data_IF_568953109166
#
_entry.id   IF_568953109166
#
_cell.length_a   1.000
_cell.length_b   1.000
_cell.length_c   1.000
_cell.angle_alpha   90.00
_cell.angle_beta   90.00
_cell.angle_gamma   90.00
#
_symmetry.space_group_name_H-M   'P 1'
#
loop_
_entity.id
_entity.type
_entity.pdbx_description
1 polymer ?
#
# COMPACT_ATOMS: atom_id res chain seq x y z
N UNK A 1 67.60 103.76 -30.38
CA UNK A 1 65.87 103.66 -30.55
C UNK A 1 65.86 102.07 -30.79
N UNK A 2 66.59 101.18 -31.54
CA UNK A 2 66.51 99.39 -31.89
C UNK A 2 66.16 98.39 -31.02
N UNK A 3 67.18 98.58 -30.42
CA UNK A 3 67.63 97.43 -28.94
C UNK A 3 66.47 97.31 -27.66
N UNK A 4 65.63 98.41 -26.98
CA UNK A 4 64.48 97.97 -26.11
C UNK A 4 63.48 97.53 -26.72
N UNK A 5 63.18 97.98 -27.99
CA UNK A 5 61.82 97.55 -28.87
C UNK A 5 62.03 96.18 -29.18
N UNK A 6 62.64 95.27 -29.60
CA UNK A 6 63.18 94.19 -29.32
C UNK A 6 63.13 93.68 -28.34
N UNK A 7 63.83 93.99 -27.17
CA UNK A 7 63.76 93.05 -25.67
C UNK A 7 62.27 92.92 -25.42
N UNK A 8 61.57 93.72 -25.63
CA UNK A 8 60.01 94.09 -25.19
C UNK A 8 59.19 93.03 -26.00
N UNK A 9 59.95 93.26 -27.50
CA UNK A 9 58.94 92.00 -28.56
C UNK A 9 59.73 90.77 -27.96
N UNK A 10 60.70 90.69 -28.07
CA UNK A 10 61.37 89.00 -27.70
C UNK A 10 60.39 88.34 -26.08
N UNK A 11 60.68 89.45 -25.20
CA UNK A 11 59.64 89.17 -23.85
C UNK A 11 58.41 88.86 -24.03
N UNK A 12 57.21 89.49 -24.96
CA UNK A 12 56.10 89.40 -25.41
C UNK A 12 55.74 87.97 -25.94
N UNK A 13 57.29 87.51 -26.92
CA UNK A 13 57.12 86.13 -27.55
C UNK A 13 57.30 84.84 -26.56
N UNK A 14 58.14 85.39 -26.00
CA UNK A 14 58.71 84.57 -24.82
C UNK A 14 57.38 84.18 -23.95
N UNK A 15 56.81 85.16 -23.37
CA UNK A 15 55.23 85.11 -22.60
C UNK A 15 54.24 84.30 -23.38
N UNK A 16 54.01 84.91 -24.47
CA UNK A 16 52.72 83.70 -25.37
C UNK A 16 52.98 82.44 -25.77
N UNK A 17 54.32 82.31 -25.49
CA UNK A 17 54.93 80.99 -26.04
C UNK A 17 54.76 79.95 -24.78
N UNK A 18 55.09 80.49 -23.70
CA UNK A 18 55.02 80.08 -21.86
C UNK A 18 53.53 79.29 -22.07
N UNK A 19 52.29 81.04 -22.09
CA UNK A 19 51.62 80.53 -21.95
C UNK A 19 50.87 79.44 -22.46
N UNK A 20 51.07 79.53 -24.04
CA UNK A 20 50.70 78.15 -25.23
C UNK A 20 51.21 77.30 -24.46
N UNK A 21 52.29 76.75 -24.30
CA UNK A 21 52.62 75.28 -23.68
C UNK A 21 51.57 75.15 -22.57
N UNK A 22 51.91 76.02 -22.13
CA UNK A 22 50.72 75.54 -20.34
C UNK A 22 49.44 75.29 -20.59
N UNK A 23 48.91 75.64 -21.71
CA UNK A 23 47.56 75.64 -22.04
C UNK A 23 47.71 74.37 -22.19
N UNK A 24 48.34 73.68 -23.57
CA UNK A 24 48.17 72.67 -24.43
C UNK A 24 48.65 71.23 -23.14
N UNK A 25 49.61 71.25 -22.37
CA UNK A 25 49.81 70.73 -21.39
C UNK A 25 48.77 70.23 -20.23
N UNK A 26 47.76 71.02 -19.79
CA UNK A 26 46.73 71.49 -19.27
C UNK A 26 45.69 70.50 -20.43
N UNK A 27 45.68 70.83 -21.60
CA UNK A 27 44.18 70.17 -22.09
C UNK A 27 44.81 68.69 -22.85
N UNK A 28 46.32 68.27 -22.54
CA UNK A 28 46.34 67.15 -23.03
C UNK A 28 46.08 65.97 -21.57
N UNK A 29 46.67 66.42 -20.32
CA UNK A 29 46.25 66.32 -18.94
C UNK A 29 44.74 65.95 -18.63
N UNK A 30 44.26 66.81 -18.92
CA UNK A 30 42.48 67.01 -19.07
C UNK A 30 42.07 65.84 -20.15
N UNK A 31 42.73 65.56 -21.33
CA UNK A 31 42.15 64.84 -22.22
C UNK A 31 42.99 63.20 -21.59
N UNK A 32 43.62 62.97 -21.14
CA UNK A 32 44.37 62.05 -20.50
C UNK A 32 43.29 61.74 -18.95
N UNK A 33 43.16 62.91 -18.49
CA UNK A 33 42.36 62.08 -17.49
C UNK A 33 40.90 62.30 -17.48
N UNK A 34 40.44 62.30 -18.49
CA UNK A 34 39.29 62.06 -19.07
C UNK A 34 38.69 60.69 -19.84
N UNK A 35 40.19 60.33 -20.75
CA UNK A 35 40.24 58.64 -21.82
C UNK A 35 40.19 57.68 -20.31
N UNK A 36 41.50 58.24 -19.19
CA UNK A 36 41.65 57.40 -18.33
C UNK A 36 40.10 57.19 -17.14
N UNK A 37 39.40 57.66 -16.77
CA UNK A 37 38.63 58.09 -16.10
C UNK A 37 37.00 57.01 -16.91
N UNK A 38 37.34 56.95 -18.12
CA UNK A 38 36.07 56.67 -19.33
C UNK A 38 36.69 55.24 -19.32
N UNK A 39 37.80 55.02 -19.00
CA UNK A 39 38.53 53.50 -18.75
C UNK A 39 37.68 52.54 -17.89
N UNK A 40 38.02 53.56 -16.73
CA UNK A 40 37.67 52.91 -15.32
C UNK A 40 36.22 52.96 -15.16
N UNK A 41 35.40 53.71 -15.90
CA UNK A 41 34.10 53.54 -16.07
C UNK A 41 33.41 52.39 -16.38
N UNK A 42 34.05 51.83 -17.97
CA UNK A 42 34.25 50.78 -18.46
C UNK A 42 34.32 49.93 -17.96
N UNK A 43 35.60 49.42 -17.45
CA UNK A 43 35.89 48.40 -16.36
C UNK A 43 34.70 48.10 -15.13
N UNK A 44 34.47 48.93 -14.40
CA UNK A 44 33.29 48.96 -13.62
C UNK A 44 32.17 48.37 -14.02
N UNK A 45 31.34 48.70 -15.12
CA UNK A 45 30.32 48.53 -15.80
C UNK A 45 30.66 47.08 -16.25
N UNK A 46 32.00 46.52 -16.94
CA UNK A 46 32.14 45.09 -17.07
C UNK A 46 31.74 43.97 -15.96
N UNK A 47 32.43 44.30 -14.90
CA UNK A 47 32.61 43.72 -13.68
C UNK A 47 31.14 44.00 -12.85
N UNK A 48 30.19 45.09 -13.08
CA UNK A 48 28.87 45.00 -12.91
C UNK A 48 27.96 44.24 -13.50
N UNK A 49 28.34 44.09 -14.59
CA UNK A 49 27.55 42.96 -15.67
C UNK A 49 28.05 41.34 -15.26
N UNK A 50 29.11 41.08 -15.44
CA UNK A 50 29.46 39.98 -14.50
C UNK A 50 28.97 39.55 -13.15
N UNK A 51 28.75 40.21 -12.79
CA UNK A 51 28.37 40.21 -10.86
C UNK A 51 26.64 39.61 -10.91
N UNK A 52 25.80 40.54 -11.79
CA UNK A 52 24.63 40.91 -12.03
C UNK A 52 23.95 39.05 -13.17
N UNK A 53 25.23 38.67 -13.50
CA UNK A 53 24.79 37.87 -14.19
C UNK A 53 25.15 36.33 -13.32
N UNK A 54 26.42 36.55 -12.37
CA UNK A 54 26.57 35.42 -11.53
C UNK A 54 25.29 35.21 -10.58
N UNK A 55 24.50 36.63 -10.18
CA UNK A 55 23.68 36.35 -9.47
C UNK A 55 22.57 35.99 -10.01
N UNK A 56 22.29 36.26 -11.30
CA UNK A 56 21.14 35.60 -12.01
C UNK A 56 21.49 34.14 -12.29
N UNK A 57 22.31 33.88 -12.39
CA UNK A 57 22.73 32.52 -12.76
C UNK A 57 23.01 31.39 -11.08
N UNK A 58 22.78 32.01 -10.38
CA UNK A 58 22.61 31.57 -8.41
C UNK A 58 20.73 31.92 -8.20
N UNK A 59 20.29 32.78 -8.60
CA UNK A 59 18.70 32.74 -8.62
C UNK A 59 17.64 31.59 -9.39
N UNK A 60 18.77 31.04 -10.69
CA UNK A 60 18.13 30.00 -11.50
C UNK A 60 18.54 28.65 -10.68
N UNK A 61 19.72 28.42 -9.82
CA UNK A 61 20.31 27.31 -9.24
C UNK A 61 19.08 27.01 -8.13
N UNK A 62 19.20 28.05 -7.22
CA UNK A 62 18.31 28.17 -5.82
C UNK A 62 16.62 27.47 -6.88
N UNK A 63 16.28 28.20 -7.81
CA UNK A 63 14.92 27.82 -7.90
C UNK A 63 15.04 26.23 -8.10
N UNK A 64 15.87 25.88 -9.02
CA UNK A 64 15.68 24.46 -9.28
C UNK A 64 15.90 23.60 -8.21
N UNK A 65 17.07 23.72 -7.03
CA UNK A 65 16.79 23.40 -5.59
C UNK A 65 15.89 23.36 -5.02
N UNK A 66 14.99 24.36 -5.25
CA UNK A 66 13.79 24.28 -4.44
C UNK A 66 12.50 22.92 -4.82
N UNK A 67 12.85 22.78 -6.46
CA UNK A 67 12.25 21.11 -6.94
C UNK A 67 12.78 20.39 -6.71
N UNK A 68 13.78 20.61 -6.48
CA UNK A 68 14.60 18.89 -6.31
C UNK A 68 14.67 18.49 -4.26
N UNK A 69 14.49 19.48 -3.86
CA UNK A 69 13.88 19.58 -2.20
C UNK A 69 13.07 18.94 -2.25
N UNK A 70 11.99 19.54 -3.19
CA UNK A 70 10.44 18.81 -3.33
C UNK A 70 10.37 17.30 -3.39
N UNK A 71 11.19 17.50 -4.70
CA UNK A 71 11.21 15.68 -4.67
C UNK A 71 11.79 14.51 -3.99
N UNK A 72 13.00 15.36 -3.28
CA UNK A 72 13.80 15.10 -2.44
C UNK A 72 13.11 14.17 -0.83
N UNK A 73 12.37 15.32 -0.64
CA UNK A 73 11.16 15.15 0.90
C UNK A 73 10.53 14.38 0.61
N UNK A 74 9.55 13.85 -0.70
CA UNK A 74 8.84 13.27 -0.79
C UNK A 74 9.57 11.60 -1.46
N UNK A 75 10.55 11.70 -2.04
CA UNK A 75 11.46 10.20 -2.06
C UNK A 75 11.67 9.69 -0.56
N UNK A 76 12.40 10.53 0.32
CA UNK A 76 12.67 10.43 1.70
C UNK A 76 11.66 10.05 2.57
N UNK A 77 10.06 9.94 2.12
CA UNK A 77 8.85 9.73 2.92
C UNK A 77 8.73 8.14 2.10
N UNK A 78 8.93 8.11 0.91
CA UNK A 78 8.30 7.21 0.66
C UNK A 78 8.88 5.90 0.33
N UNK A 79 10.49 6.46 0.97
CA UNK A 79 11.50 5.08 1.13
C UNK A 79 11.80 4.67 2.89
N UNK A 80 10.40 5.17 3.42
CA UNK A 80 10.44 5.10 5.10
C UNK A 80 10.44 3.03 5.04
N UNK A 81 11.38 2.59 6.09
CA UNK A 81 11.79 1.37 5.76
C UNK A 81 11.88 0.22 4.82
N UNK A 82 11.87 1.49 3.42
CA UNK A 82 12.11 -0.05 2.39
C UNK A 82 13.41 0.69 1.36
N UNK A 83 14.30 0.59 2.00
CA UNK A 83 16.11 0.95 1.69
C UNK A 83 16.85 -0.45 2.27
N UNK A 84 17.66 -1.02 1.51
CA UNK A 84 18.63 -1.80 2.45
C UNK A 84 19.70 -1.24 3.47
N UNK A 85 19.28 0.00 3.39
CA UNK A 85 20.37 0.41 4.38
C UNK A 85 19.89 2.25 4.75
N UNK A 86 19.55 2.10 6.01
CA UNK A 86 19.11 3.43 6.52
C UNK A 86 19.81 5.03 6.43
N UNK A 87 21.86 4.61 6.34
CA UNK A 87 22.76 5.32 6.09
C UNK A 87 22.25 6.07 4.74
N UNK A 88 21.47 5.57 4.17
CA UNK A 88 21.76 6.09 2.44
C UNK A 88 20.30 7.18 3.15
N UNK A 89 19.33 7.16 3.76
CA UNK A 89 18.61 8.37 4.58
C UNK A 89 19.10 9.17 5.22
N UNK A 90 20.03 9.10 5.90
CA UNK A 90 20.43 9.50 6.90
C UNK A 90 21.36 10.89 5.54
N UNK A 91 22.18 10.45 4.80
CA UNK A 91 22.45 11.16 3.62
C UNK A 91 21.74 11.95 2.86
N UNK A 92 20.57 11.54 2.65
CA UNK A 92 19.53 12.40 1.72
C UNK A 92 19.13 13.26 2.71
N UNK A 93 18.42 13.09 4.21
CA UNK A 93 18.08 13.96 5.09
C UNK A 93 19.14 14.89 5.22
N UNK A 94 20.36 15.01 5.70
CA UNK A 94 21.93 15.80 5.71
C UNK A 94 21.62 16.90 3.95
N UNK A 95 21.52 16.31 2.72
CA UNK A 95 21.69 16.67 1.70
C UNK A 95 20.62 17.60 1.71
N UNK A 96 19.25 17.77 1.85
CA UNK A 96 17.94 18.42 2.34
C UNK A 96 18.47 19.56 2.94
N UNK A 97 19.10 19.32 4.05
CA UNK A 97 19.39 20.26 5.06
C UNK A 97 20.20 21.39 4.49
N UNK A 98 21.33 20.91 3.74
CA UNK A 98 22.20 21.44 2.97
C UNK A 98 21.58 22.79 2.16
N UNK A 99 20.95 22.11 1.41
CA UNK A 99 20.13 22.54 -0.14
C UNK A 99 19.33 23.67 0.43
N UNK A 100 18.41 23.40 1.70
CA UNK A 100 17.38 24.21 2.34
C UNK A 100 18.17 25.71 3.17
N UNK A 101 19.59 25.29 3.62
CA UNK A 101 20.30 26.34 3.77
C UNK A 101 20.94 27.22 2.85
N UNK A 102 21.31 26.94 1.68
CA UNK A 102 21.66 27.53 0.85
C UNK A 102 20.72 28.44 0.03
N UNK A 103 19.34 27.84 -0.12
CA UNK A 103 17.91 28.17 -0.53
C UNK A 103 18.10 29.80 0.54
N UNK A 104 18.19 29.69 1.50
CA UNK A 104 18.11 30.75 2.90
C UNK A 104 19.32 31.71 3.00
N UNK A 105 20.33 31.65 2.60
CA UNK A 105 21.33 31.98 2.25
C UNK A 105 21.30 33.29 1.34
N UNK A 106 20.73 32.83 0.58
CA UNK A 106 21.02 33.75 -0.64
C UNK A 106 20.51 35.42 -0.98
N UNK A 107 21.36 36.10 -0.99
CA UNK A 107 21.08 37.61 -0.25
C UNK A 107 22.17 38.23 -1.45
N UNK A 108 21.60 39.33 -2.29
CA UNK A 108 22.12 40.14 -3.54
C UNK A 108 23.75 40.74 -2.90
N UNK A 109 24.67 40.15 -3.65
CA UNK A 109 25.91 41.03 -3.35
C UNK A 109 25.69 42.61 -3.59
N UNK A 110 26.19 43.38 -2.99
CA UNK A 110 25.58 44.98 -3.05
C UNK A 110 26.93 45.64 -4.12
N UNK A 111 26.95 46.20 -5.07
CA UNK A 111 27.97 46.72 -6.03
C UNK A 111 29.07 47.85 -4.68
N UNK A 112 30.28 48.09 -4.70
CA UNK A 112 30.88 49.32 -4.04
C UNK A 112 31.22 50.28 -5.52
N UNK A 113 31.51 51.61 -5.15
CA UNK A 113 31.75 52.62 -5.67
C UNK A 113 33.77 52.17 -6.50
N UNK A 114 34.03 51.45 -6.19
CA UNK A 114 35.70 51.01 -6.63
C UNK A 114 35.36 49.83 -7.37
N UNK A 115 36.61 49.79 -8.19
CA UNK A 115 36.81 48.64 -8.88
C UNK A 115 37.44 47.69 -8.10
N UNK A 116 37.99 48.04 -7.34
CA UNK A 116 38.52 47.08 -6.15
C UNK A 116 36.95 46.40 -5.36
N UNK A 117 36.28 47.27 -4.89
CA UNK A 117 34.87 46.98 -4.10
C UNK A 117 34.24 45.98 -5.20
N UNK A 118 34.19 46.18 -6.56
CA UNK A 118 32.87 45.48 -7.79
C UNK A 118 33.65 44.18 -7.98
N UNK A 119 35.36 43.90 -7.64
CA UNK A 119 35.83 42.40 -8.16
C UNK A 119 35.83 41.99 -7.08
N UNK A 120 35.62 42.41 -5.85
CA UNK A 120 34.92 41.58 -4.46
C UNK A 120 34.10 41.12 -4.57
N UNK A 121 33.09 41.59 -4.89
CA UNK A 121 31.55 41.50 -5.53
C UNK A 121 31.38 40.24 -6.19
N UNK A 122 32.18 40.62 -7.15
CA UNK A 122 32.00 39.46 -8.70
C UNK A 122 32.46 37.98 -7.76
N UNK A 123 33.37 37.99 -7.04
CA UNK A 123 34.09 36.69 -6.43
C UNK A 123 33.36 36.08 -5.72
N UNK A 124 32.72 36.82 -4.61
CA UNK A 124 31.82 36.54 -3.59
C UNK A 124 30.12 36.11 -4.48
N UNK A 125 30.15 36.46 -5.59
CA UNK A 125 29.10 36.39 -6.47
C UNK A 125 29.09 34.38 -6.47
N UNK A 126 30.61 34.56 -7.58
CA UNK A 126 31.42 33.58 -7.91
C UNK A 126 31.17 32.72 -6.86
N UNK A 127 31.39 32.52 -5.77
CA UNK A 127 31.71 31.91 -4.93
C UNK A 127 30.05 30.98 -4.21
N UNK A 128 28.92 31.92 -4.20
CA UNK A 128 27.98 31.39 -4.24
C UNK A 128 27.53 30.63 -4.92
N UNK A 129 27.50 30.60 -6.11
CA UNK A 129 27.17 30.18 -7.04
C UNK A 129 27.82 28.56 -7.30
N UNK A 130 28.92 28.52 -6.80
CA UNK A 130 29.82 27.42 -6.55
C UNK A 130 29.73 26.26 -5.52
N UNK A 131 28.56 27.23 -4.84
CA UNK A 131 28.28 27.06 -2.97
C UNK A 131 26.77 26.00 -3.72
N UNK A 132 26.09 26.85 -4.50
CA UNK A 132 24.77 26.35 -5.12
C UNK A 132 24.75 25.35 -5.88
N UNK A 133 25.55 25.12 -7.07
CA UNK A 133 26.33 24.15 -7.22
C UNK A 133 26.86 22.74 -6.90
N UNK A 134 27.56 22.97 -5.77
CA UNK A 134 27.80 21.53 -5.22
C UNK A 134 26.59 21.25 -4.15
N UNK A 135 25.73 21.84 -3.47
CA UNK A 135 24.58 21.87 -2.92
C UNK A 135 23.43 21.11 -3.83
N UNK A 136 23.37 21.57 -5.13
CA UNK A 136 22.25 20.80 -6.30
C UNK A 136 23.23 19.57 -6.67
N UNK A 137 24.61 19.29 -6.85
CA UNK A 137 25.02 18.04 -6.91
C UNK A 137 25.56 17.07 -5.74
N UNK A 138 25.25 16.91 -4.64
CA UNK A 138 25.18 17.16 -3.83
C UNK A 138 23.52 16.07 -3.63
N UNK A 139 22.48 16.62 -3.40
CA UNK A 139 21.36 16.33 -3.34
C UNK A 139 21.03 15.60 -4.16
N UNK A 140 21.27 15.52 -5.47
CA UNK A 140 20.92 15.03 -6.44
C UNK A 140 21.97 13.58 -6.42
N UNK A 141 22.94 13.03 -5.72
CA UNK A 141 23.34 12.07 -5.82
C UNK A 141 23.00 11.51 -5.26
N UNK A 142 22.32 12.27 -3.93
CA UNK A 142 21.87 11.56 -2.29
C UNK A 142 20.49 11.02 -2.88
N UNK A 143 19.87 11.40 -3.52
CA UNK A 143 18.21 10.85 -4.28
C UNK A 143 18.43 9.84 -5.28
N UNK A 144 19.53 9.90 -5.99
CA UNK A 144 19.99 8.89 -7.03
C UNK A 144 20.71 7.55 -6.01
N UNK A 145 21.18 7.81 -4.50
CA UNK A 145 21.16 6.80 -3.95
C UNK A 145 20.39 6.22 -2.99
N UNK A 146 19.52 6.95 -2.31
CA UNK A 146 18.40 6.49 -1.91
C UNK A 146 17.61 5.64 -3.01
N UNK A 147 17.06 6.54 -4.05
CA UNK A 147 16.65 5.27 -5.24
C UNK A 147 17.22 4.12 -5.69
N UNK A 148 18.24 3.77 -5.61
CA UNK A 148 19.21 2.66 -5.80
C UNK A 148 18.75 1.93 -4.62
N UNK A 149 19.07 2.00 -3.51
CA UNK A 149 19.14 1.26 -2.18
C UNK A 149 17.01 1.11 -2.11
N UNK A 150 16.62 2.13 -2.77
CA UNK A 150 14.92 1.54 -2.43
C UNK A 150 15.02 0.65 -3.45
N UNK A 151 15.04 0.82 -5.06
CA UNK A 151 14.78 -0.26 -5.97
C UNK A 151 15.54 -1.77 -5.42
N UNK A 152 16.77 -2.01 -5.25
CA UNK A 152 17.44 -3.44 -4.51
C UNK A 152 16.16 -3.55 -3.16
N UNK A 153 15.85 -2.53 -2.39
CA UNK A 153 14.88 -3.77 -1.47
C UNK A 153 13.97 -3.90 -1.94
N UNK A 154 12.94 -3.62 -3.06
CA UNK A 154 12.14 -4.02 -3.49
C UNK A 154 12.41 -5.21 -3.97
N UNK A 155 13.54 -4.98 -4.62
CA UNK A 155 13.62 -6.36 -5.48
C UNK A 155 13.89 -7.83 -5.03
N UNK A 156 14.73 -7.55 -3.75
CA UNK A 156 15.06 -8.17 -2.44
C UNK A 156 13.68 -8.76 -1.27
N UNK A 157 12.51 -7.81 -1.36
CA UNK A 157 10.94 -8.05 -1.29
C UNK A 157 10.07 -8.81 -2.01
N UNK A 158 10.64 -8.64 -3.03
CA UNK A 158 9.85 -9.66 -4.38
C UNK A 158 10.15 -10.71 -4.49
N UNK A 159 11.72 -10.75 -4.82
CA UNK A 159 12.34 -12.18 -4.47
C UNK A 159 12.12 -13.37 -3.68
N UNK A 160 11.48 -12.88 -1.90
CA UNK A 160 11.42 -13.45 -1.00
C UNK A 160 9.69 -14.25 -1.17
N UNK A 161 9.31 -12.78 -1.33
CA UNK A 161 7.73 -13.15 -1.30
C UNK A 161 7.60 -14.33 -2.41
N UNK A 162 8.05 -14.32 -3.62
CA UNK A 162 7.45 -15.34 -4.46
C UNK A 162 8.81 -16.37 -4.84
N UNK A 163 10.28 -16.32 -3.76
CA UNK A 163 9.71 -17.90 -3.57
C UNK A 163 9.54 -18.25 -2.38
N UNK A 164 8.86 -17.64 -1.58
CA UNK A 164 8.11 -18.22 -0.15
C UNK A 164 6.73 -18.83 -1.04
N UNK A 165 6.10 -17.97 -1.54
CA UNK A 165 4.50 -18.54 -2.51
C UNK A 165 4.91 -19.79 -3.38
N UNK A 166 5.90 -19.75 -3.60
CA UNK A 166 6.36 -21.46 -4.72
C UNK A 166 6.59 -22.13 -4.08
N UNK A 167 7.57 -21.88 -2.44
CA UNK A 167 7.45 -22.88 -1.96
C UNK A 167 6.02 -23.52 -1.34
N UNK A 168 5.39 -22.63 -0.77
CA UNK A 168 3.92 -22.98 -0.50
C UNK A 168 3.21 -23.65 -1.65
N UNK A 169 2.81 -23.39 -2.36
CA UNK A 169 2.39 -24.19 -3.68
C UNK A 169 3.50 -25.58 -3.78
N UNK A 170 4.70 -25.87 -3.61
CA UNK A 170 5.00 -27.12 -3.91
C UNK A 170 4.81 -28.20 -2.95
N UNK A 171 4.57 -27.61 -1.57
CA UNK A 171 4.08 -27.95 -0.59
C UNK A 171 2.42 -28.62 -1.38
N UNK A 172 1.78 -27.96 -1.66
CA UNK A 172 0.40 -27.87 -1.64
C UNK A 172 0.37 -29.07 -3.09
N UNK A 173 1.54 -29.39 -3.88
CA UNK A 173 1.26 -30.30 -4.87
C UNK A 173 1.52 -31.40 -4.33
N UNK A 174 2.57 -31.76 -2.97
CA UNK A 174 3.05 -32.99 -2.71
C UNK A 174 1.68 -33.41 -1.59
N UNK A 175 1.10 -32.89 -1.16
CA UNK A 175 -0.11 -32.98 -0.12
C UNK A 175 -1.18 -33.35 -1.25
N UNK A 176 -1.57 -32.73 -2.27
CA UNK A 176 -2.65 -32.77 -3.26
C UNK A 176 -2.34 -34.47 -4.21
N UNK A 177 -0.52 -34.69 -4.13
CA UNK A 177 -0.46 -36.08 -5.25
C UNK A 177 -0.83 -37.09 -3.86
N UNK A 178 -0.71 -36.92 -2.61
CA UNK A 178 -1.35 -37.78 -1.39
C UNK A 178 -2.65 -38.01 -1.58
N UNK A 179 -3.21 -37.20 -1.73
CA UNK A 179 -4.72 -36.92 -1.38
C UNK A 179 -5.19 -37.81 -2.58
N UNK A 180 -4.99 -37.47 -4.05
CA UNK A 180 -5.03 -38.12 -4.85
C UNK A 180 -4.99 -40.02 -5.08
N UNK A 181 -3.57 -40.21 -4.39
CA UNK A 181 -2.79 -41.61 -4.41
C UNK A 181 -3.94 -41.86 -3.61
N UNK A 182 -4.32 -41.67 -1.76
CA UNK A 182 -4.92 -41.85 -0.85
C UNK A 182 -6.62 -42.21 -1.24
N UNK A 183 -6.77 -41.56 -2.20
CA UNK A 183 -8.64 -41.43 -2.52
C UNK A 183 -8.93 -42.68 -3.65
N UNK A 184 -7.65 -43.61 -3.78
CA UNK A 184 -8.51 -44.23 -4.89
C UNK A 184 -9.11 -45.50 -4.63
N UNK A 185 -10.39 -45.82 -5.17
CA UNK A 185 -11.46 -46.63 -4.98
C UNK A 185 -12.31 -45.59 -3.85
N UNK A 186 -12.08 -44.96 -3.05
CA UNK A 186 -12.59 -44.39 -1.92
C UNK A 186 -13.80 -43.14 -2.09
N UNK A 187 -13.32 -42.39 -3.75
CA UNK A 187 -14.97 -41.42 -3.84
C UNK A 187 -15.93 -42.01 -4.48
N UNK A 188 -17.13 -41.64 -4.05
CA UNK A 188 -18.43 -42.06 -5.41
C UNK A 188 -18.40 -41.52 -6.77
N UNK A 189 -17.94 -40.66 -6.55
CA UNK A 189 -18.01 -39.78 -7.87
C UNK A 189 -16.18 -39.79 -8.09
N UNK A 190 -15.66 -40.68 -9.53
CA UNK A 190 -14.43 -40.11 -10.06
C UNK A 190 -14.27 -38.87 -10.44
N UNK A 191 -14.72 -38.25 -11.63
CA UNK A 191 -15.06 -36.93 -11.57
C UNK A 191 -14.00 -36.12 -10.71
N UNK A 192 -14.21 -36.10 -9.32
CA UNK A 192 -13.69 -35.44 -8.24
C UNK A 192 -12.00 -35.61 -8.78
N UNK A 193 -11.72 -36.75 -8.60
CA UNK A 193 -10.29 -37.21 -8.46
C UNK A 193 -9.66 -36.88 -9.59
N UNK A 194 -10.40 -36.70 -10.87
CA UNK A 194 -9.80 -36.47 -12.23
C UNK A 194 -9.47 -34.62 -12.08
N UNK A 195 -10.42 -34.38 -11.56
CA UNK A 195 -10.50 -32.43 -11.54
C UNK A 195 -9.38 -32.71 -10.46
N UNK A 196 -9.19 -32.81 -9.08
CA UNK A 196 -7.79 -32.74 -8.38
C UNK A 196 -6.73 -33.03 -9.21
N UNK A 197 -6.87 -34.34 -10.42
CA UNK A 197 -5.48 -33.90 -11.61
C UNK A 197 -5.58 -33.20 -12.45
N UNK A 198 -6.09 -32.70 -13.23
CA UNK A 198 -6.18 -31.35 -14.05
C UNK A 198 -5.62 -30.28 -13.17
N UNK A 199 -6.11 -30.00 -11.89
CA UNK A 199 -5.87 -28.98 -10.92
C UNK A 199 -3.88 -28.84 -10.27
N UNK A 200 -3.60 -30.25 -10.56
CA UNK A 200 -2.21 -30.59 -10.21
C UNK A 200 -1.42 -30.72 -10.92
N UNK A 201 -2.11 -30.63 -12.33
CA UNK A 201 -0.93 -31.20 -13.43
C UNK A 201 -0.90 -28.92 -14.32
N UNK A 202 -1.87 -27.89 -13.92
CA UNK A 202 -1.75 -26.58 -13.91
C UNK A 202 -1.25 -26.12 -12.78
N UNK A 203 -1.32 -26.31 -11.81
CA UNK A 203 0.11 -25.95 -10.35
C UNK A 203 1.42 -26.47 -10.99
N UNK A 204 1.64 -27.36 -11.73
CA UNK A 204 3.34 -28.04 -11.78
C UNK A 204 3.36 -27.14 -13.28
N UNK A 205 2.66 -26.75 -13.61
CA UNK A 205 2.97 -26.13 -15.15
C UNK A 205 3.00 -24.61 -14.91
N UNK A 206 2.08 -24.09 -13.57
CA UNK A 206 2.35 -23.19 -13.02
C UNK A 206 3.93 -22.68 -12.31
N UNK A 207 4.37 -23.40 -11.89
CA UNK A 207 5.53 -23.73 -10.65
C UNK A 207 6.55 -23.34 -11.99
N UNK A 208 6.65 -24.39 -12.63
CA UNK A 208 7.81 -24.53 -13.40
C UNK A 208 8.12 -23.44 -14.70
N UNK A 209 7.01 -22.31 -14.61
CA UNK A 209 7.44 -21.27 -15.74
C UNK A 209 8.23 -20.52 -15.22
N UNK A 210 9.01 -19.71 -16.44
CA UNK A 210 9.97 -18.86 -16.23
C UNK A 210 10.28 -17.64 -15.15
N UNK A 211 10.51 -17.44 -14.65
CA UNK A 211 10.57 -16.01 -14.17
C UNK A 211 11.50 -14.63 -14.02
N UNK A 212 11.37 -13.65 -14.70
CA UNK A 212 12.27 -12.83 -14.30
C UNK A 212 12.71 -12.01 -13.29
N UNK A 213 13.98 -12.78 -12.65
CA UNK A 213 14.26 -12.27 -11.29
C UNK A 213 14.92 -11.28 -11.05
N UNK A 214 15.16 -10.24 -12.38
CA UNK A 214 15.60 -8.71 -12.59
C UNK A 214 15.27 -7.75 -12.30
N UNK A 215 13.28 -8.48 -12.51
CA UNK A 215 11.99 -7.08 -11.90
C UNK A 215 11.32 -7.45 -11.00
N UNK A 216 10.76 -6.33 -9.84
CA UNK A 216 10.32 -6.67 -8.57
C UNK A 216 9.24 -6.54 -8.98
N UNK A 217 8.40 -5.93 -10.02
CA UNK A 217 7.10 -6.57 -10.73
C UNK A 217 6.35 -7.83 -11.06
N UNK A 218 7.52 -7.99 -12.03
CA UNK A 218 7.49 -9.64 -12.55
C UNK A 218 7.70 -10.96 -11.39
N UNK A 219 8.55 -10.36 -10.72
CA UNK A 219 8.27 -11.05 -8.92
C UNK A 219 7.24 -10.98 -8.03
N UNK A 220 6.79 -10.37 -8.44
CA UNK A 220 5.37 -9.73 -7.65
C UNK A 220 4.01 -10.12 -8.35
N UNK A 221 4.26 -9.97 -9.63
CA UNK A 221 3.25 -10.68 -10.71
C UNK A 221 3.36 -12.49 -10.07
N UNK A 222 4.53 -13.42 -10.14
CA UNK A 222 4.64 -14.23 -9.90
C UNK A 222 4.31 -15.24 -8.69
N UNK A 223 4.34 -14.50 -7.60
CA UNK A 223 4.18 -14.54 -6.53
C UNK A 223 2.65 -14.67 -6.28
N UNK A 224 2.15 -14.06 -6.99
CA UNK A 224 0.45 -13.95 -6.96
C UNK A 224 -0.10 -14.78 -7.89
N UNK A 225 0.52 -15.23 -8.79
CA UNK A 225 0.03 -16.19 -9.82
C UNK A 225 0.40 -17.87 -8.35
N UNK A 226 1.70 -18.11 -8.13
CA UNK A 226 2.02 -18.92 -7.32
C UNK A 226 1.24 -18.93 -6.50
N UNK A 227 0.56 -18.01 -5.35
CA UNK A 227 -0.04 -18.20 -5.09
C UNK A 227 -2.08 -18.59 -5.12
N UNK A 228 -2.20 -18.00 -6.45
CA UNK A 228 -3.66 -18.64 -7.16
C UNK A 228 -3.78 -19.68 -7.04
N UNK A 229 -2.57 -20.34 -8.13
CA UNK A 229 -2.59 -21.64 -8.20
C UNK A 229 -2.38 -22.73 -7.32
N UNK A 230 -1.78 -22.45 -5.99
CA UNK A 230 -2.01 -22.94 -4.39
C UNK A 230 -3.59 -22.97 -4.22
N UNK A 231 -3.94 -21.89 -4.01
CA UNK A 231 -5.64 -21.69 -3.23
C UNK A 231 -6.46 -23.18 -4.33
N UNK A 232 -6.01 -23.03 -5.49
CA UNK A 232 -7.38 -23.99 -6.63
C UNK A 232 -6.47 -25.23 -5.77
N UNK A 233 -5.50 -25.79 -6.59
CA UNK A 233 -4.88 -27.02 -5.90
C UNK A 233 -5.63 -27.06 -5.05
N UNK A 234 -5.54 -26.48 -3.19
CA UNK A 234 -5.77 -27.07 -2.01
C UNK A 234 -7.66 -27.00 -2.10
N UNK A 235 -8.43 -26.23 -3.13
CA UNK A 235 -9.93 -26.06 -3.22
C UNK A 235 -10.24 -27.53 -3.64
N UNK A 236 -9.26 -27.80 -4.70
CA UNK A 236 -9.78 -29.34 -5.38
C UNK A 236 -9.61 -30.34 -3.95
N UNK A 237 -8.38 -30.22 -3.72
CA UNK A 237 -7.88 -31.50 -2.87
C UNK A 237 -8.81 -31.64 -1.65
N UNK A 238 -9.51 -30.53 -1.49
CA UNK A 238 -10.26 -30.19 -0.42
C UNK A 238 -11.63 -31.16 -0.74
N UNK A 239 -12.12 -30.84 -2.10
CA UNK A 239 -13.52 -31.26 -2.38
C UNK A 239 -13.46 -33.03 -2.70
N UNK A 240 -12.11 -33.30 -2.88
CA UNK A 240 -11.84 -34.52 -2.83
C UNK A 240 -12.04 -35.60 -1.46
N UNK A 241 -11.61 -34.59 -0.50
CA UNK A 241 -11.26 -35.20 1.04
C UNK A 241 -12.61 -35.25 1.57
N UNK A 242 -13.72 -34.25 1.12
CA UNK A 242 -14.65 -34.36 1.34
C UNK A 242 -15.61 -35.21 1.08
N UNK A 243 -15.72 -35.89 -0.56
CA UNK A 243 -16.01 -37.02 -1.46
C UNK A 243 -15.71 -38.21 -0.65
N UNK A 244 -14.68 -37.99 -0.36
CA UNK A 244 -13.96 -39.26 0.67
C UNK A 244 -14.76 -39.72 1.79
N UNK A 245 -14.94 -38.59 2.25
CA UNK A 245 -15.37 -38.25 3.81
C UNK A 245 -16.92 -38.82 3.97
N UNK A 246 -17.63 -38.23 2.77
CA UNK A 246 -19.24 -39.05 2.31
C UNK A 246 -19.37 -39.93 1.65
N UNK A 247 -18.54 -40.76 0.77
CA UNK A 247 -18.46 -42.23 0.62
C UNK A 247 -18.26 -43.07 1.86
N UNK A 248 -17.55 -42.52 3.03
CA UNK A 248 -17.33 -43.47 3.86
C UNK A 248 -18.52 -43.56 4.59
N UNK A 249 -19.37 -42.46 5.01
CA UNK A 249 -20.51 -41.90 6.01
C UNK A 249 -21.73 -42.99 5.21
N UNK A 250 -21.59 -42.73 3.95
CA UNK A 250 -22.81 -43.71 3.02
C UNK A 250 -22.50 -45.02 3.16
N UNK A 251 -21.13 -45.95 3.07
CA UNK A 251 -20.99 -47.44 3.09
C UNK A 251 -21.31 -47.52 4.47
N UNK A 252 -21.12 -46.60 5.54
CA UNK A 252 -21.67 -47.10 7.03
C UNK A 252 -22.77 -47.16 7.33
N UNK A 253 -23.54 -45.91 6.77
CA UNK A 253 -25.22 -45.79 7.01
C UNK A 253 -25.87 -47.12 5.89
N UNK A 254 -25.25 -47.58 4.94
CA UNK A 254 -25.35 -48.67 4.36
C UNK A 254 -25.14 -50.29 5.99
N UNK A 255 -24.36 -50.30 6.01
CA UNK A 255 -23.91 -51.30 6.77
C UNK A 255 -24.65 -50.99 8.10
N UNK A 256 -25.31 -50.05 8.82
CA UNK A 256 -26.05 -49.69 9.73
C UNK A 256 -27.82 -50.05 9.43
N UNK A 257 -28.10 -49.96 8.21
CA UNK A 257 -28.92 -50.04 7.84
C UNK A 257 -29.48 -51.82 7.44
N UNK A 258 -28.57 -52.56 6.91
CA UNK A 258 -28.26 -54.12 6.80
C UNK A 258 -28.22 -54.68 8.40
N UNK A 259 -27.42 -54.47 9.12
CA UNK A 259 -27.81 -54.80 10.54
C UNK A 259 -29.30 -54.53 10.80
N UNK A 260 -29.69 -53.54 10.61
CA UNK A 260 -31.10 -53.48 11.26
C UNK A 260 -32.30 -54.29 10.84
N UNK A 261 -32.08 -54.25 9.17
CA UNK A 261 -33.14 -55.16 8.22
C UNK A 261 -32.82 -56.72 8.92
N UNK A 262 -31.45 -57.04 9.11
CA UNK A 262 -31.31 -58.80 10.18
C UNK A 262 -31.86 -58.54 10.81
N UNK A 263 -31.57 -57.65 12.11
CA UNK A 263 -32.45 -57.53 13.30
C UNK A 263 -34.17 -57.78 13.15
N UNK A 264 -34.16 -56.85 11.87
CA UNK A 264 -36.32 -56.90 12.47
C UNK A 264 -36.36 -58.10 11.27
N UNK A 265 -35.86 -59.25 10.67
CA UNK A 265 -36.29 -60.59 9.90
C UNK A 265 -36.00 -61.42 10.94
N UNK A 266 -35.07 -60.96 12.55
CA UNK A 266 -34.88 -62.01 13.38
C UNK A 266 -36.25 -62.13 14.57
N UNK A 267 -37.10 -61.16 14.68
CA UNK A 267 -37.27 -60.95 15.52
C UNK A 267 -39.18 -61.20 15.39
N UNK A 268 -39.31 -61.94 14.08
CA UNK A 268 -40.32 -62.33 13.85
C UNK A 268 -41.07 -63.88 14.37
N UNK A 269 -41.00 -64.08 15.58
CA UNK A 269 -41.94 -65.30 15.66
C UNK A 269 -42.19 -65.17 17.19
N UNK A 270 -43.04 -64.17 17.19
CA UNK A 270 -44.17 -64.20 18.52
C UNK A 270 -44.97 -63.23 18.45
N UNK A 271 -46.06 -64.16 18.31
CA UNK A 271 -47.57 -63.56 18.67
C UNK A 271 -48.63 -62.04 17.88
N UNK A 272 -49.57 -62.85 17.31
CA UNK A 272 -50.41 -61.92 16.73
C UNK A 272 -51.22 -61.02 17.55
N UNK A 273 -51.72 -59.70 16.30
CA UNK A 273 -53.03 -59.51 16.11
C UNK A 273 -52.82 -58.23 15.43
N UNK A 274 -54.21 -57.37 15.10
CA UNK A 274 -54.36 -56.75 13.72
C UNK A 274 -55.32 -55.49 14.51
N UNK A 275 -54.70 -54.25 14.54
CA UNK A 275 -55.73 -53.38 14.41
C UNK A 275 -55.48 -51.98 14.73
N UNK A 276 -55.48 -50.91 13.74
CA UNK A 276 -54.86 -49.49 14.51
C UNK A 276 -54.18 -48.73 13.08
N UNK A 277 -54.74 -48.26 12.39
CA UNK A 277 -54.43 -47.06 10.95
C UNK A 277 -53.39 -45.73 12.13
N UNK A 278 -52.26 -45.92 11.78
CA UNK A 278 -51.92 -44.49 11.81
C UNK A 278 -51.06 -43.89 10.42
N UNK A 279 -51.23 -43.07 9.50
CA UNK A 279 -51.08 -42.09 8.87
C UNK A 279 -49.94 -41.15 9.67
N UNK A 280 -48.95 -41.01 9.14
CA UNK A 280 -48.09 -39.51 9.37
C UNK A 280 -46.86 -39.45 9.64
N UNK A 281 -46.17 -39.69 8.63
CA UNK A 281 -44.84 -38.97 8.22
C UNK A 281 -43.94 -38.42 9.27
N UNK A 282 -42.93 -38.95 9.96
CA UNK A 282 -42.24 -38.44 10.87
C UNK A 282 -40.65 -37.26 9.92
N UNK A 283 -40.72 -36.54 9.84
CA UNK A 283 -40.09 -35.74 9.37
C UNK A 283 -38.62 -35.49 9.82
N UNK A 284 -37.40 -36.31 8.94
CA UNK A 284 -36.09 -36.54 9.88
C UNK A 284 -35.51 -35.22 10.64
N UNK A 285 -35.47 -35.31 11.50
CA UNK A 285 -34.98 -34.00 12.75
C UNK A 285 -33.57 -34.01 12.02
N UNK A 286 -32.95 -33.11 11.48
CA UNK A 286 -31.34 -32.63 11.35
C UNK A 286 -31.34 -31.96 12.47
N UNK A 287 -29.89 -32.70 12.86
CA UNK A 287 -29.16 -31.80 13.64
C UNK A 287 -29.44 -30.35 13.88
N UNK A 288 -29.27 -29.21 14.87
CA UNK A 288 -29.35 -28.29 15.01
C UNK A 288 -27.63 -27.76 14.32
N UNK A 289 -27.61 -26.76 13.25
CA UNK A 289 -26.28 -26.31 13.45
C UNK A 289 -25.50 -25.66 14.66
N UNK A 290 -24.02 -26.08 13.97
CA UNK A 290 -23.46 -25.64 15.19
C UNK A 290 -23.22 -24.27 15.38
N UNK A 291 -23.17 -23.98 16.78
CA UNK A 291 -23.60 -22.84 17.35
C UNK A 291 -22.01 -21.72 17.56
N UNK A 292 -21.91 -20.92 16.97
CA UNK A 292 -20.62 -20.05 16.96
C UNK A 292 -20.14 -19.77 18.54
N UNK A 293 -20.77 -20.03 19.49
CA UNK A 293 -20.58 -19.95 20.86
C UNK A 293 -19.96 -21.29 21.60
N UNK A 294 -20.40 -22.65 20.49
CA UNK A 294 -19.65 -23.72 20.88
C UNK A 294 -18.30 -24.07 20.24
N UNK A 295 -18.58 -23.21 18.67
CA UNK A 295 -17.05 -23.50 18.17
C UNK A 295 -16.28 -22.50 18.85
N UNK A 296 -16.54 -21.25 19.13
CA UNK A 296 -15.63 -20.05 20.10
C UNK A 296 -15.41 -21.14 21.62
N UNK A 297 -16.08 -21.66 22.09
CA UNK A 297 -15.50 -22.32 23.88
C UNK A 297 -14.62 -23.53 23.26
N UNK A 298 -14.83 -24.04 22.17
CA UNK A 298 -14.00 -25.45 21.47
C UNK A 298 -12.63 -24.91 21.01
N UNK A 299 -12.34 -23.99 20.26
CA UNK A 299 -11.52 -23.87 19.59
C UNK A 299 -10.36 -22.39 19.57
N UNK A 300 -11.39 -21.59 20.69
CA UNK A 300 -11.19 -20.11 21.26
C UNK A 300 -11.69 -18.73 20.32
N UNK A 301 -11.27 -17.92 20.86
CA UNK A 301 -12.33 -16.60 19.58
C UNK A 301 -10.55 -16.03 18.74
N UNK A 302 -10.65 -16.01 17.54
CA UNK A 302 -10.49 -16.10 16.62
C UNK A 302 -9.15 -17.24 16.06
N UNK A 303 -9.45 -18.68 16.97
CA UNK A 303 -8.54 -19.73 16.92
C UNK A 303 -9.64 -20.81 15.64
N UNK A 304 -10.76 -20.73 15.58
CA UNK A 304 -11.54 -21.19 14.33
C UNK A 304 -11.47 -22.01 13.58
N UNK A 305 -10.71 -22.97 12.91
CA UNK A 305 -10.72 -23.77 11.82
C UNK A 305 -11.77 -23.47 10.59
N UNK A 306 -11.26 -22.85 9.49
CA UNK A 306 -12.06 -22.41 8.67
C UNK A 306 -12.73 -23.88 8.07
N UNK A 307 -12.63 -24.72 8.06
CA UNK A 307 -13.10 -25.72 7.79
C UNK A 307 -14.67 -26.08 8.96
N UNK A 308 -14.40 -25.61 10.47
CA UNK A 308 -15.81 -25.14 11.57
C UNK A 308 -16.84 -24.18 10.95
N UNK A 309 -16.35 -23.45 9.51
CA UNK A 309 -16.82 -22.12 9.55
C UNK A 309 -17.69 -22.25 7.99
N UNK A 310 -18.45 -21.83 7.41
CA UNK A 310 -18.93 -21.53 6.86
C UNK A 310 -19.16 -20.38 5.70
N UNK A 311 -18.31 -20.58 4.51
CA UNK A 311 -18.78 -19.66 3.30
C UNK A 311 -19.55 -18.47 3.14
N UNK A 312 -19.77 -17.66 2.90
CA UNK A 312 -20.91 -16.35 2.18
C UNK A 312 -20.24 -16.95 0.52
N UNK A 313 -21.68 -16.81 0.38
CA UNK A 313 -21.77 -17.54 -1.50
C UNK A 313 -21.47 -16.09 -2.24
N UNK A 314 -22.57 -15.02 -1.39
CA UNK A 314 -22.39 -13.54 -2.11
C UNK A 314 -21.77 -12.79 -1.97
N UNK A 315 -20.50 -12.43 -0.94
CA UNK A 315 -19.33 -11.99 -1.04
C UNK A 315 -18.55 -13.00 -0.06
N UNK A 316 -17.82 -13.13 -1.14
CA UNK A 316 -16.88 -14.78 -0.55
C UNK A 316 -15.72 -13.88 -0.12
N UNK A 317 -15.24 -12.86 -0.30
CA UNK A 317 -13.82 -12.26 0.45
C UNK A 317 -14.25 -10.73 0.79
N UNK A 318 -13.28 -10.48 2.12
CA UNK A 318 -13.26 -9.02 2.54
C UNK A 318 -12.31 -8.17 1.11
N UNK A 319 -12.63 -7.43 0.88
CA UNK A 319 -11.85 -6.69 -0.25
C UNK A 319 -11.08 -5.55 -0.02
N UNK A 320 -11.51 -4.69 1.11
CA UNK A 320 -10.70 -3.04 1.87
C UNK A 320 -9.92 -3.66 2.40
N UNK A 321 -9.70 -4.87 3.04
CA UNK A 321 -7.97 -4.82 3.65
C UNK A 321 -7.36 -5.66 2.83
N UNK A 322 -5.75 -5.88 2.91
CA UNK A 322 -5.43 -7.08 2.07
C UNK A 322 -4.05 -7.56 2.76
N UNK A 323 -3.68 -9.20 2.31
CA UNK A 323 -4.24 -9.64 1.37
C UNK A 323 -6.08 -10.09 1.67
N UNK A 324 -6.98 -9.93 0.86
CA UNK A 324 -8.64 -10.76 0.90
C UNK A 324 -8.19 -11.82 1.64
N UNK A 325 -9.29 -12.01 2.96
CA UNK A 325 -9.47 -12.78 3.37
C UNK A 325 -10.53 -13.72 3.33
N UNK A 326 -11.20 -15.12 2.76
CA UNK A 326 -12.33 -15.84 2.97
C UNK A 326 -13.88 -14.52 4.28
N UNK A 327 -14.63 -14.76 3.31
CA UNK A 327 -15.95 -14.36 4.27
C UNK A 327 -16.47 -15.39 4.36
N UNK A 328 -15.89 -15.75 5.97
CA UNK A 328 -16.78 -17.54 7.06
C UNK A 328 -17.58 -16.84 8.13
N UNK A 329 -18.81 -17.71 8.43
CA UNK A 329 -19.31 -17.42 10.09
C UNK A 329 -19.59 -18.86 10.25
N UNK A 330 -20.09 -19.32 11.72
CA UNK A 330 -20.28 -20.02 12.01
C UNK A 330 -21.99 -20.73 11.20
N UNK A 331 -22.31 -21.80 11.35
CA UNK A 331 -22.91 -22.83 10.74
C UNK A 331 -24.41 -21.96 11.07
N UNK A 332 -24.16 -21.92 12.24
CA UNK A 332 -25.82 -21.40 12.79
C UNK A 332 -26.27 -19.77 12.12
N UNK A 333 -24.96 -19.00 12.80
CA UNK A 333 -25.01 -17.62 11.77
C UNK A 333 -25.03 -17.37 10.45
N UNK A 334 -24.43 -18.27 9.77
CA UNK A 334 -24.78 -18.80 8.35
C UNK A 334 -26.05 -18.67 7.46
N UNK A 335 -26.51 -19.75 8.87
CA UNK A 335 -28.12 -20.09 8.39
C UNK A 335 -29.13 -18.85 8.50
N UNK A 336 -28.95 -18.36 9.87
CA UNK A 336 -29.40 -16.81 10.08
C UNK A 336 -29.21 -16.04 9.17
N UNK A 337 -28.24 -16.13 8.32
CA UNK A 337 -27.70 -14.70 7.71
C UNK A 337 -28.29 -14.66 5.73
N UNK A 338 -28.15 -16.52 5.80
CA UNK A 338 -29.03 -16.62 4.54
C UNK A 338 -30.52 -16.33 4.33
N UNK A 339 -31.39 -16.67 5.29
CA UNK A 339 -32.49 -15.83 5.20
C UNK A 339 -32.45 -14.14 5.28
N UNK A 340 -31.80 -13.72 6.06
CA UNK A 340 -31.62 -12.20 5.74
C UNK A 340 -31.41 -11.42 4.91
N UNK A 341 -30.20 -12.11 4.02
CA UNK A 341 -29.57 -12.19 2.79
C UNK A 341 -31.41 -12.26 1.90
N UNK A 342 -32.17 -12.58 2.17
CA UNK A 342 -33.28 -13.42 0.88
C UNK A 342 -34.35 -12.13 1.19
N UNK A 343 -34.52 -11.76 2.20
CA UNK A 343 -35.11 -10.89 2.72
C UNK A 343 -35.05 -9.63 2.21
N UNK A 344 -33.84 -9.27 2.47
CA UNK A 344 -32.80 -7.93 1.96
C UNK A 344 -33.07 -7.76 0.22
N UNK A 345 -32.47 -9.11 0.00
CA UNK A 345 -32.66 -8.87 -1.85
C UNK A 345 -33.91 -9.35 -1.90
N UNK A 346 -34.70 -9.42 -1.23
CA UNK A 346 -36.97 -8.98 -2.18
C UNK A 346 -37.19 -7.56 -1.47
N UNK A 347 -36.16 -6.85 -0.20
CA UNK A 347 -36.72 -5.43 -0.25
C UNK A 347 -35.72 -4.87 -1.41
N UNK A 348 -34.60 -4.87 -1.84
CA UNK A 348 -33.59 -4.07 -2.61
C UNK A 348 -33.26 -4.91 -3.71
N UNK A 349 -33.42 -5.90 -4.28
CA UNK A 349 -33.16 -6.24 -5.68
C UNK A 349 -31.73 -6.33 -5.56
N UNK A 350 -31.12 -6.67 -4.13
CA UNK A 350 -29.36 -6.81 -4.19
C UNK A 350 -28.85 -7.52 -2.69
N UNK A 351 -28.36 -8.41 -3.17
CA UNK A 351 -27.52 -9.39 -2.01
C UNK A 351 -26.90 -8.16 -1.11
N UNK A 352 -27.15 -8.60 0.27
CA UNK A 352 -26.69 -7.95 1.28
C UNK A 352 -25.15 -7.77 1.16
N UNK A 353 -24.77 -6.72 0.96
CA UNK A 353 -23.36 -6.53 0.83
C UNK A 353 -22.65 -6.46 2.20
N UNK A 354 -21.28 -7.34 2.63
CA UNK A 354 -20.65 -6.71 3.76
C UNK A 354 -19.15 -7.19 3.72
N UNK A 355 -18.64 -6.06 4.94
CA UNK A 355 -17.64 -5.65 5.30
C UNK A 355 -16.80 -6.20 5.76
N UNK A 356 -17.04 -7.24 6.61
CA UNK A 356 -16.51 -8.02 7.43
C UNK A 356 -17.44 -9.26 8.25
N UNK A 357 -16.49 -9.98 8.41
CA UNK A 357 -17.36 -11.40 8.85
C UNK A 357 -16.04 -12.76 10.22
N UNK A 358 -15.51 -13.84 9.72
CA UNK A 358 -14.56 -14.30 10.84
C UNK A 358 -13.27 -13.34 10.87
N UNK A 359 -12.46 -13.27 12.02
CA UNK A 359 -11.40 -12.44 12.02
C UNK A 359 -10.93 -13.56 12.79
N UNK A 360 -9.57 -13.87 12.64
CA UNK A 360 -8.47 -14.75 13.25
C UNK A 360 -8.17 -14.11 14.11
N UNK A 361 -7.32 -14.72 15.39
CA UNK A 361 -6.81 -13.94 16.98
C UNK A 361 -5.51 -13.59 16.29
N UNK A 362 -4.95 -13.53 15.09
CA UNK A 362 -3.74 -12.88 14.83
C UNK A 362 -4.20 -11.54 13.88
N UNK A 363 -5.47 -11.45 13.16
CA UNK A 363 -5.58 -10.24 12.94
C UNK A 363 -6.55 -9.74 13.75
N UNK A 364 -6.85 -9.86 14.60
CA UNK A 364 -7.11 -8.84 15.63
C UNK A 364 -6.27 -8.51 16.63
N UNK A 365 -5.08 -9.12 16.50
CA UNK A 365 -4.18 -8.32 17.46
C UNK A 365 -3.47 -7.23 16.24
N UNK A 366 -3.59 -7.53 15.33
CA UNK A 366 -3.39 -6.38 13.99
C UNK A 366 -4.25 -5.52 14.38
N UNK A 367 -5.59 -5.42 13.58
CA UNK A 367 -6.20 -4.26 14.19
C UNK A 367 -6.43 -3.90 15.49
N UNK A 368 -5.91 -4.56 16.95
CA UNK A 368 -5.83 -3.87 17.88
C UNK A 368 -4.36 -2.97 18.36
N UNK A 369 -3.63 -3.28 17.17
CA UNK A 369 -2.37 -2.43 17.21
C UNK A 369 -2.91 -1.75 16.52
N UNK A 370 -3.76 -1.08 15.55
CA UNK A 370 -3.49 -0.20 14.71
C UNK A 370 -4.85 0.60 14.83
N UNK A 371 -5.63 0.60 15.43
CA UNK A 371 -7.18 1.37 15.68
C UNK A 371 -7.35 1.33 17.31
N UNK A 372 -6.34 1.00 18.24
CA UNK A 372 -6.32 1.32 19.61
C UNK A 372 -7.39 0.70 20.19
N UNK A 373 -7.94 1.18 20.85
CA UNK A 373 -9.42 1.07 21.69
C UNK A 373 -10.24 1.20 20.90
N UNK A 374 -10.65 1.73 19.77
CA UNK A 374 -11.54 0.79 18.58
C UNK A 374 -11.81 -0.44 18.38
N UNK A 375 -10.79 -1.32 18.58
CA UNK A 375 -10.83 -2.54 18.47
C UNK A 375 -10.54 -3.52 19.86
N UNK A 376 -11.25 -4.54 19.54
CA UNK A 376 -11.72 -5.53 20.88
C UNK A 376 -10.06 -6.16 21.35
N UNK A 377 -9.94 -6.22 22.31
CA UNK A 377 -8.46 -7.46 22.78
C UNK A 377 -8.74 -8.67 22.13
N UNK A 378 -7.53 -8.77 21.30
CA UNK A 378 -7.28 -10.29 21.05
C UNK A 378 -7.94 -11.19 21.77
N UNK A 379 -8.69 -11.96 21.44
CA UNK A 379 -9.37 -13.13 21.80
C UNK A 379 -10.87 -12.83 22.82
N UNK A 380 -11.21 -11.67 22.21
CA UNK A 380 -12.77 -11.16 22.97
C UNK A 380 -13.44 -10.63 21.58
N UNK A 381 -13.33 -10.55 20.68
CA UNK A 381 -14.16 -10.24 19.60
C UNK A 381 -15.33 -11.22 19.32
N UNK A 382 -16.54 -10.75 18.62
CA UNK A 382 -17.58 -11.59 18.42
C UNK A 382 -17.19 -12.36 16.59
N UNK A 383 -16.57 -11.09 15.84
CA UNK A 383 -15.95 -11.74 14.76
C UNK A 383 -15.19 -13.04 15.19
N UNK A 384 -14.06 -13.01 16.15
CA UNK A 384 -13.41 -14.48 16.37
C UNK A 384 -14.77 -15.90 16.79
N UNK A 385 -15.49 -15.63 17.33
CA UNK A 385 -16.53 -16.41 17.27
C UNK A 385 -17.26 -16.81 16.07
N UNK A 386 -17.17 -16.21 14.74
CA UNK A 386 -17.93 -16.14 13.68
C UNK A 386 -19.07 -15.77 13.87
N UNK A 387 -19.94 -15.07 14.45
CA UNK A 387 -21.03 -14.66 15.32
C UNK A 387 -21.52 -12.75 14.84
N UNK A 388 -20.17 -12.26 14.05
CA UNK A 388 -20.24 -11.20 13.84
C UNK A 388 -20.07 -10.74 12.33
N UNK A 389 -20.98 -9.65 12.05
CA UNK A 389 -20.74 -9.35 10.82
C UNK A 389 -20.95 -7.52 10.65
N UNK A 390 -19.75 -7.28 9.87
CA UNK A 390 -19.82 -5.38 9.48
C UNK A 390 -20.32 -5.42 7.91
N UNK A 391 -21.53 -4.29 7.89
CA UNK A 391 -21.93 -4.38 6.05
C UNK A 391 -21.45 -3.09 6.23
N UNK A 392 -21.16 -2.64 4.55
CA UNK A 392 -20.68 -1.12 4.54
C UNK A 392 -20.88 0.38 5.13
N UNK A 393 -19.40 0.41 5.84
CA UNK A 393 -19.40 1.47 6.16
C UNK A 393 -19.88 2.69 5.50
N UNK A 394 -20.64 3.31 6.10
CA UNK A 394 -21.51 4.51 5.67
C UNK A 394 -20.19 6.03 5.87
N UNK A 395 -19.32 5.82 6.22
CA UNK A 395 -17.94 6.54 6.38
C UNK A 395 -17.39 7.23 5.12
N UNK A 396 -17.66 5.25 4.12
CA UNK A 396 -16.73 5.34 2.99
C UNK A 396 -17.38 5.80 1.77
N UNK A 397 -18.98 5.97 2.11
CA UNK A 397 -19.99 6.86 0.99
C UNK A 397 -20.98 5.71 0.65
N UNK A 398 -21.31 5.34 1.50
CA UNK A 398 -22.31 3.76 1.77
C UNK A 398 -23.66 4.50 2.24
N UNK A 399 -24.15 5.65 2.37
CA UNK A 399 -24.58 6.30 2.93
C UNK A 399 -25.85 5.80 3.79
N UNK A 400 -26.56 4.81 2.59
CA UNK A 400 -27.65 4.41 3.03
C UNK A 400 -27.17 2.96 3.99
N UNK A 401 -26.60 2.92 4.37
CA UNK A 401 -25.94 1.99 5.23
C UNK A 401 -25.54 2.86 6.68
N UNK A 402 -25.69 4.35 6.27
CA UNK A 402 -25.39 4.85 8.16
C UNK A 402 -26.63 5.15 8.82
N UNK A 403 -26.43 5.86 10.05
CA UNK A 403 -27.79 5.80 10.60
C UNK A 403 -29.04 6.53 10.28
N UNK A 404 -29.11 7.57 9.42
CA UNK A 404 -30.44 8.03 8.66
C UNK A 404 -30.56 7.18 7.47
N UNK A 405 -29.81 5.77 7.03
CA UNK A 405 -29.84 5.52 5.51
C UNK A 405 -31.28 4.20 5.75
N UNK A 406 -31.76 4.37 4.21
CA UNK A 406 -32.91 3.37 4.52
C UNK A 406 -32.37 1.70 4.80
N UNK A 407 -30.91 1.35 4.38
CA UNK A 407 -31.17 -0.11 4.27
C UNK A 407 -30.50 -0.36 5.70
N UNK A 408 -29.49 0.60 6.69
CA UNK A 408 -29.69 0.64 8.05
C UNK A 408 -30.94 0.61 8.80
N UNK A 409 -31.88 1.62 8.37
CA UNK A 409 -33.69 1.66 9.11
C UNK A 409 -33.72 0.76 9.39
N UNK A 410 -33.89 -0.51 7.46
CA UNK A 410 -34.43 -1.63 7.54
C UNK A 410 -33.67 -2.97 8.35
N UNK A 411 -32.66 -2.87 8.30
CA UNK A 411 -31.94 -3.97 8.78
C UNK A 411 -32.37 -3.78 10.47
N UNK A 412 -32.36 -2.32 10.93
CA UNK A 412 -32.73 -2.35 12.14
C UNK A 412 -33.86 -2.22 12.46
N UNK A 413 -34.75 -3.00 11.50
CA UNK A 413 -36.16 -3.20 11.92
C UNK A 413 -36.81 -4.69 11.95
N UNK A 414 -35.30 -5.20 11.01
CA UNK A 414 -36.12 -6.85 10.45
C UNK A 414 -35.15 -7.97 10.43
N UNK A 415 -33.98 -7.45 11.28
CA UNK A 415 -32.41 -8.35 11.32
C UNK A 415 -32.74 -9.12 12.62
N UNK A 416 -33.72 -9.06 13.55
CA UNK A 416 -33.92 -9.69 14.90
C UNK A 416 -35.03 -11.21 14.48
N UNK A 417 -35.51 -10.58 13.24
CA UNK A 417 -36.69 -12.37 12.75
C UNK A 417 -35.56 -13.08 12.76
N UNK A 418 -34.12 -13.04 12.00
CA UNK A 418 -33.21 -13.46 11.99
C UNK A 418 -32.34 -14.00 12.47
N UNK A 419 -32.37 -13.75 13.61
CA UNK A 419 -31.37 -14.00 14.90
C UNK A 419 -30.21 -12.77 14.87
N UNK A 420 -30.47 -12.09 13.96
CA UNK A 420 -29.01 -10.91 13.65
C UNK A 420 -29.60 -9.50 14.59
N UNK A 421 -29.17 -9.20 15.61
CA UNK A 421 -29.12 -8.15 16.28
C UNK A 421 -28.30 -6.70 15.79
N UNK A 422 -28.53 -5.47 15.62
CA UNK A 422 -27.83 -4.49 14.76
C UNK A 422 -27.69 -3.63 16.48
N UNK A 423 -26.49 -2.77 16.66
CA UNK A 423 -26.31 -1.83 17.53
C UNK A 423 -26.06 -1.98 19.28
N UNK A 424 -25.57 -2.96 18.84
CA UNK A 424 -25.03 -3.94 20.47
C UNK A 424 -23.73 -3.45 20.44
N UNK A 425 -22.91 -3.13 19.43
CA UNK A 425 -21.42 -2.12 20.21
C UNK A 425 -21.82 -0.83 19.51
N UNK A 426 -21.83 0.40 20.47
CA UNK A 426 -22.28 1.85 20.36
C UNK A 426 -21.19 2.25 19.62
N UNK A 427 -21.82 3.22 18.77
CA UNK A 427 -21.10 3.99 17.25
C UNK A 427 -20.87 2.92 16.65
N UNK A 428 -21.38 1.79 16.12
CA UNK A 428 -21.07 1.00 15.02
C UNK A 428 -22.59 0.66 14.72
N UNK A 429 -23.01 1.58 13.23
CA UNK A 429 -23.93 0.86 12.59
C UNK A 429 -24.09 0.29 12.45
N UNK A 430 -22.85 -0.26 11.60
CA UNK A 430 -22.47 -1.17 10.38
C UNK A 430 -22.53 -2.22 10.92
N UNK A 431 -22.17 -2.65 12.64
CA UNK A 431 -21.73 -3.91 13.02
C UNK A 431 -23.26 -4.62 13.38
N UNK A 432 -23.11 -6.02 13.06
CA UNK A 432 -24.31 -6.72 13.28
C UNK A 432 -23.80 -8.16 14.12
N UNK A 433 -24.52 -9.00 15.20
CA UNK A 433 -24.02 -10.19 15.90
C UNK A 433 -25.38 -10.82 15.73
N UNK A 434 -25.05 -11.94 15.66
CA UNK A 434 -25.82 -13.36 15.71
C UNK A 434 -26.21 -13.84 17.12
N UNK A 435 -27.36 -13.64 17.28
CA UNK A 435 -28.09 -14.15 18.48
C UNK A 435 -28.63 -14.94 18.90
N UNK A 436 -29.39 -16.02 18.02
CA UNK A 436 -30.08 -17.02 17.61
C UNK A 436 -31.48 -16.81 17.43
#
# INVERSE_FOLDING_TARGET
>A
MGARRRRAGMARLTRVTIASVVVVVLVVGACAVVTHRRGISRQLDEVTAQTAQAQAAERALVARLADEITTAKSLFTSSEGAVADDGVRDGLAGAIEAAEKEKADAKGVVHGASLTAARAALRAANAEVAHAKGAEAALRAAIDAVRASHAGYLLDEATKAASAAKLALDASIEAADKTLTESEGKVGDDSVRRALKDALDAARQNRDHAVDASSADALGAAAKEFAAAQAALDAAAHVVSEAVSAKAAADEAARAAADRASATAGGSSAGATPGGSATGSAAAAGSAPVSGRELCAKYGNGRIPASALVQVPWAPTVTWIEPAHPMLLAPSAFAGLERLNEAFSGAFGMSLPLDDAYRSYEDQVDAKAQQGDWAAKPGTSNHGCGIAIDVPDYRYGHEDFGPDGEKYHWLVANARQFGWATGRVAGEPWHLEFVG
#
